data_IF_890098020486
#
_entry.id   IF_890098020486
#
_cell.length_a   1.000
_cell.length_b   1.000
_cell.length_c   1.000
_cell.angle_alpha   90.00
_cell.angle_beta   90.00
_cell.angle_gamma   90.00
#
_symmetry.space_group_name_H-M   'P 1'
#
loop_
_entity.id
_entity.type
_entity.pdbx_description
1 polymer ?
#
# COMPACT_ATOMS: atom_id res chain seq x y z
N UNK A 1 0.19 -12.06 9.71
CA UNK A 1 -0.33 -12.03 8.84
C UNK A 1 -0.06 -10.98 7.76
N UNK A 2 0.71 -11.11 6.70
CA UNK A 2 1.50 -9.97 5.53
C UNK A 2 0.32 -9.57 4.62
N UNK A 3 0.78 -8.32 4.36
CA UNK A 3 -0.11 -8.03 2.68
C UNK A 3 1.09 -7.00 2.34
N UNK A 4 0.55 -7.04 1.23
CA UNK A 4 1.45 -5.86 -0.08
C UNK A 4 0.84 -4.80 -0.36
N UNK A 5 1.09 -3.66 -0.60
CA UNK A 5 0.08 -2.29 -0.84
C UNK A 5 1.32 -1.89 -2.05
N UNK A 6 1.11 -2.02 -2.87
CA UNK A 6 1.59 -1.32 -4.21
C UNK A 6 0.80 0.14 -4.57
N UNK A 7 2.11 1.60 -4.82
CA UNK A 7 1.23 2.42 -4.79
C UNK A 7 1.82 3.08 -6.11
N UNK A 8 1.32 3.51 -7.60
CA UNK A 8 1.59 3.80 -8.67
C UNK A 8 1.19 5.54 -8.98
N UNK A 9 1.81 6.22 -9.67
CA UNK A 9 1.24 7.81 -9.66
C UNK A 9 2.31 8.82 -9.88
N UNK A 10 1.88 9.87 -10.18
CA UNK A 10 2.85 10.92 -11.06
C UNK A 10 3.82 11.75 -10.47
N UNK A 11 2.88 11.85 -9.11
CA UNK A 11 3.43 12.99 -8.14
C UNK A 11 3.80 11.98 -6.63
N UNK A 12 5.47 12.03 -6.17
CA UNK A 12 5.88 11.26 -5.16
C UNK A 12 5.55 12.28 -3.82
N UNK A 13 5.12 13.87 -4.01
CA UNK A 13 5.49 14.37 -3.19
C UNK A 13 4.46 14.08 -1.79
N UNK A 14 4.44 13.86 -0.72
CA UNK A 14 4.21 13.48 0.32
C UNK A 14 3.12 12.07 0.50
N UNK A 15 3.41 11.63 -0.38
CA UNK A 15 2.96 10.20 -0.17
C UNK A 15 3.15 9.12 0.79
N UNK A 16 4.64 9.05 0.58
CA UNK A 16 5.37 8.42 1.85
C UNK A 16 4.21 9.07 3.07
N UNK A 17 4.21 9.70 3.27
CA UNK A 17 3.71 10.57 4.46
C UNK A 17 1.80 9.90 4.55
N UNK A 18 1.33 10.21 3.64
CA UNK A 18 -0.23 10.19 3.55
C UNK A 18 -0.71 8.75 3.71
N UNK A 19 0.30 7.91 2.99
CA UNK A 19 0.05 6.29 2.72
C UNK A 19 0.26 6.00 4.15
N UNK A 20 1.63 5.87 4.92
CA UNK A 20 2.28 5.47 6.47
C UNK A 20 1.20 6.11 7.45
N UNK A 21 0.76 7.41 7.10
CA UNK A 21 -0.20 7.53 8.22
C UNK A 21 -1.59 6.88 8.16
N UNK A 22 -2.02 6.40 7.67
CA UNK A 22 -3.60 5.57 6.98
C UNK A 22 -3.31 4.47 7.82
N UNK A 23 -1.59 4.05 7.52
CA UNK A 23 -1.55 2.82 7.69
C UNK A 23 -1.40 2.42 9.45
N UNK A 24 -1.21 3.21 9.98
CA UNK A 24 -0.51 3.48 11.36
C UNK A 24 -2.42 3.79 11.60
N UNK A 25 -3.29 4.62 11.18
CA UNK A 25 -4.23 4.93 11.65
C UNK A 25 -4.96 4.06 12.15
N UNK A 26 -4.71 2.57 10.71
CA UNK A 26 -5.55 1.08 10.92
C UNK A 26 -4.88 0.24 11.54
N UNK A 27 -3.80 0.16 12.21
CA UNK A 27 -3.28 -0.59 12.70
C UNK A 27 -2.34 -1.15 12.33
N UNK A 28 -1.90 -1.29 10.69
CA UNK A 28 -1.13 -2.11 10.12
C UNK A 28 0.08 -1.61 10.61
N UNK A 29 1.12 -2.21 10.47
CA UNK A 29 2.85 -2.47 10.85
C UNK A 29 3.42 -2.28 9.67
N UNK A 30 3.86 -1.22 8.73
CA UNK A 30 4.85 -1.35 7.71
C UNK A 30 6.15 -1.59 8.11
N UNK A 31 6.73 -2.81 7.72
CA UNK A 31 8.01 -3.41 7.50
C UNK A 31 9.01 -3.42 6.47
N UNK A 32 9.01 -3.29 5.60
CA UNK A 32 9.73 -2.29 4.32
C UNK A 32 8.72 -1.86 3.09
N UNK A 33 9.73 -1.16 2.99
CA UNK A 33 9.18 -0.19 1.71
C UNK A 33 10.63 -0.40 0.75
N UNK A 34 10.31 -0.47 -0.31
CA UNK A 34 10.97 -0.04 -1.65
C UNK A 34 10.05 0.94 -2.70
N UNK A 35 10.51 1.59 -3.21
CA UNK A 35 10.61 2.95 -3.90
C UNK A 35 11.33 3.21 -5.46
N UNK A 36 10.77 3.16 -6.20
CA UNK A 36 11.60 3.88 -7.53
C UNK A 36 10.98 4.71 -8.13
N UNK A 37 11.63 5.87 -8.97
CA UNK A 37 11.16 7.16 -9.53
C UNK A 37 11.63 6.88 -10.85
N UNK A 38 10.71 6.75 -12.05
CA UNK A 38 11.33 6.52 -13.34
C UNK A 38 10.22 7.73 -14.34
N UNK A 39 11.14 9.15 -14.81
CA UNK A 39 10.85 10.10 -15.18
C UNK A 39 10.03 10.51 -14.85
N UNK A 40 8.76 10.94 -14.94
CA UNK A 40 7.58 11.22 -14.25
C UNK A 40 6.74 10.41 -13.24
N UNK A 41 7.12 8.98 -13.07
CA UNK A 41 6.34 8.13 -12.66
C UNK A 41 7.27 7.68 -11.45
N UNK A 42 6.08 7.32 -9.94
CA UNK A 42 6.56 7.06 -9.06
C UNK A 42 5.42 5.51 -8.87
N UNK A 43 6.82 4.72 -8.41
CA UNK A 43 6.50 3.37 -7.64
C UNK A 43 6.92 3.22 -6.23
N UNK A 44 5.83 2.74 -5.72
CA UNK A 44 6.38 2.15 -4.26
C UNK A 44 5.55 0.68 -3.50
N UNK A 45 6.72 0.04 -3.36
CA UNK A 45 5.49 -1.62 -2.96
C UNK A 45 6.17 -1.41 -1.28
N UNK A 46 5.27 -1.67 -0.37
CA UNK A 46 5.00 -1.58 0.84
C UNK A 46 4.87 -3.23 1.43
N UNK A 47 5.84 -3.54 2.19
CA UNK A 47 5.17 -5.11 3.15
C UNK A 47 4.32 -4.53 4.70
N UNK A 48 3.19 -5.03 5.00
CA UNK A 48 2.48 -4.39 5.88
C UNK A 48 2.48 -5.82 7.07
N UNK A 49 2.62 -5.83 8.22
CA UNK A 49 1.77 -6.95 9.07
C UNK A 49 0.13 -6.08 9.18
N UNK A 50 -0.68 -7.12 9.06
CA UNK A 50 -2.06 -6.68 9.48
C UNK A 50 -2.90 -7.65 10.22
N UNK A 51 -2.28 -8.08 11.20
CA UNK A 51 -2.81 -9.17 12.63
C UNK A 51 -3.74 -8.28 13.64
N UNK A 52 -3.55 -6.85 13.62
CA UNK A 52 -3.97 -5.94 14.64
C UNK A 52 -4.43 -4.97 13.83
N UNK A 53 -5.43 -4.84 12.82
CA UNK A 53 -5.79 -3.97 12.09
C UNK A 53 -7.38 -3.79 12.55
N UNK A 54 -8.24 -2.68 13.19
CA UNK A 54 -8.79 -2.28 13.67
C UNK A 54 -10.38 -2.69 12.94
N UNK A 55 -9.82 -3.35 11.52
CA UNK A 55 -11.11 -3.11 10.39
C UNK A 55 -10.91 -4.69 9.60
N UNK A 56 -11.71 -5.32 9.08
CA UNK A 56 -11.72 -6.32 8.09
C UNK A 56 -11.10 -6.06 7.26
N UNK A 57 -9.78 -7.01 6.62
CA UNK A 57 -9.00 -6.79 5.91
C UNK A 57 -9.89 -5.94 4.37
N UNK A 58 -10.93 -6.96 4.25
CA UNK A 58 -11.81 -6.16 2.87
C UNK A 58 -11.57 -4.65 2.72
N UNK A 59 -12.43 -4.14 4.17
CA UNK A 59 -12.65 -2.62 4.59
C UNK A 59 -11.07 -2.15 4.14
N UNK A 60 -10.12 -2.43 4.31
CA UNK A 60 -8.64 -1.57 4.84
C UNK A 60 -8.48 -2.08 3.25
N UNK A 61 -8.74 -2.77 2.61
CA UNK A 61 -8.35 -2.29 0.77
C UNK A 61 -8.94 -1.75 0.38
N UNK A 62 -10.74 -1.60 0.60
CA UNK A 62 -10.97 -0.56 -0.01
C UNK A 62 -10.42 1.29 0.32
N UNK A 63 -10.39 1.05 1.94
CA UNK A 63 -9.68 2.62 2.77
C UNK A 63 -8.72 2.61 1.24
N UNK A 64 -7.67 1.69 1.72
CA UNK A 64 -6.59 2.01 0.80
C UNK A 64 -6.93 3.07 -0.41
N UNK A 65 -7.65 1.99 -1.22
CA UNK A 65 -7.55 2.25 -2.61
C UNK A 65 -8.35 3.93 -3.22
N UNK A 66 -9.30 4.08 -1.79
CA UNK A 66 -10.15 5.43 -2.06
C UNK A 66 -9.05 6.53 -1.81
N UNK A 67 -8.21 5.87 -0.71
CA UNK A 67 -7.42 6.86 -0.39
C UNK A 67 -6.31 7.17 -1.90
N UNK A 68 -6.48 6.31 -2.56
CA UNK A 68 -5.36 6.21 -4.07
C UNK A 68 -6.48 7.49 -4.52
N UNK A 69 -7.70 6.99 -5.17
CA UNK A 69 -8.44 7.96 -5.51
C UNK A 69 -8.49 9.35 -5.37
N UNK A 70 -8.62 10.02 -4.09
CA UNK A 70 -8.55 11.16 -3.58
C UNK A 70 -7.15 11.62 -3.99
N UNK A 71 -6.06 11.19 -3.91
CA UNK A 71 -4.64 11.50 -4.21
C UNK A 71 -4.04 11.24 -5.67
N UNK A 72 -5.07 10.85 -6.34
CA UNK A 72 -4.93 10.26 -8.01
C UNK A 72 -3.53 9.92 -7.95
N UNK A 73 -3.39 8.78 -7.37
CA UNK A 73 -2.82 7.83 -7.35
C UNK A 73 -3.68 5.99 -7.50
N UNK A 74 -2.85 5.24 -8.17
CA UNK A 74 -3.41 3.67 -7.54
C UNK A 74 -2.91 3.27 -6.86
N UNK A 75 -3.78 3.15 -5.91
CA UNK A 75 -3.11 1.85 -4.40
C UNK A 75 -3.32 0.75 -4.46
N UNK A 76 -3.03 -0.41 -4.78
CA UNK A 76 -3.66 -1.87 -4.41
C UNK A 76 -2.91 -2.22 -3.55
N UNK A 77 -3.96 -3.24 -2.86
CA UNK A 77 -3.60 -3.80 -1.29
C UNK A 77 -3.91 -5.09 -1.76
N UNK A 78 -2.89 -5.99 -1.34
CA UNK A 78 -3.41 -7.61 -1.31
C UNK A 78 -2.91 -8.54 -0.76
N UNK A 79 -3.38 -9.67 -0.15
CA UNK A 79 -2.48 -10.80 0.41
C UNK A 79 -1.38 -11.09 0.23
N UNK A 80 -0.25 -11.25 1.41
CA UNK A 80 1.23 -11.71 0.71
C UNK A 80 0.98 -13.00 -0.35
N UNK A 81 0.30 -13.73 0.21
CA UNK A 81 0.19 -15.07 -0.67
C UNK A 81 -0.25 -15.09 -2.09
N UNK A 82 -1.59 -13.95 -2.46
CA UNK A 82 -1.82 -13.93 -3.29
C UNK A 82 -0.71 -12.84 -4.08
N UNK A 83 0.04 -12.26 -3.81
CA UNK A 83 1.13 -11.31 -4.58
C UNK A 83 1.78 -12.38 -5.04
N UNK A 84 3.06 -13.42 -3.69
CA UNK A 84 3.76 -14.39 -4.37
C UNK A 84 3.14 -15.56 -5.43
N UNK A 85 1.86 -15.28 -5.04
CA UNK A 85 1.56 -16.32 -6.57
C UNK A 85 1.22 -15.78 -8.08
N UNK A 86 1.28 -14.51 -8.28
CA UNK A 86 1.29 -13.21 -9.49
C UNK A 86 2.68 -13.54 -9.75
N UNK A 87 3.69 -13.03 -8.84
CA UNK A 87 5.46 -12.63 -8.78
C UNK A 87 6.15 -13.91 -8.93
N UNK A 88 5.69 -15.20 -9.36
CA UNK A 88 6.30 -16.06 -8.90
C UNK A 88 7.49 -16.49 -9.86
N UNK A 89 8.65 -16.71 -9.73
CA UNK A 89 9.48 -16.91 -10.59
C UNK A 89 10.52 -18.37 -10.53
#
# INVERSE_FOLDING_TARGET
>A
MKAVVTVVGCDSKGIIAKVSSKCAEMGANITEISQSVLEEYFAMIMVIEIDDISIPFTEFVDVMKNLGVENGLDIRTMHEDIFNSMHRI
#
